data_IF_482078037253
#
_entry.id   IF_482078037253
#
_cell.length_a   1.000
_cell.length_b   1.000
_cell.length_c   1.000
_cell.angle_alpha   90.00
_cell.angle_beta   90.00
_cell.angle_gamma   90.00
#
_symmetry.space_group_name_H-M   'P 1'
#
loop_
_entity.id
_entity.type
_entity.pdbx_description
1 polymer ?
#
# COMPACT_ATOMS: atom_id res chain seq x y z
N UNK A 1 -13.19 13.67 -22.62
CA UNK A 1 -12.18 14.78 -21.75
C UNK A 1 -11.89 13.92 -20.35
N UNK A 2 -10.93 14.32 -19.95
CA UNK A 2 -10.65 13.66 -18.60
C UNK A 2 -11.32 14.55 -17.65
N UNK A 3 -11.63 14.07 -16.34
CA UNK A 3 -11.62 14.88 -15.28
C UNK A 3 -11.27 14.69 -14.00
N UNK A 4 -11.11 16.19 -13.68
CA UNK A 4 -10.29 16.46 -12.37
C UNK A 4 -10.31 15.52 -11.57
N UNK A 5 -11.78 15.41 -11.05
CA UNK A 5 -12.44 14.10 -10.09
C UNK A 5 -11.69 12.93 -9.80
N UNK A 6 -11.65 12.25 -11.27
CA UNK A 6 -11.19 11.07 -11.57
C UNK A 6 -9.22 10.97 -11.78
N UNK A 7 -9.15 11.87 -11.86
CA UNK A 7 -7.66 12.13 -11.98
C UNK A 7 -7.17 12.11 -10.16
N UNK A 8 -7.70 12.90 -9.06
CA UNK A 8 -7.71 12.66 -7.99
C UNK A 8 -7.68 11.53 -7.25
N UNK A 9 -8.36 10.52 -7.67
CA UNK A 9 -8.56 9.66 -7.44
C UNK A 9 -7.35 8.31 -7.70
N UNK A 10 -6.10 8.88 -8.96
CA UNK A 10 -5.28 8.18 -9.27
C UNK A 10 -4.33 7.90 -7.64
N UNK A 11 -3.60 6.37 -7.54
CA UNK A 11 -2.60 5.86 -6.77
C UNK A 11 -1.94 5.56 -7.31
N UNK A 12 -0.46 5.97 -6.98
CA UNK A 12 0.62 4.87 -6.69
C UNK A 12 0.51 3.65 -6.18
N UNK A 13 1.09 2.59 -6.80
CA UNK A 13 0.35 1.10 -6.31
C UNK A 13 -0.70 0.67 -7.74
N UNK A 14 -1.67 1.37 -7.94
CA UNK A 14 -2.72 1.22 -9.41
C UNK A 14 -2.09 0.43 -10.34
N UNK A 15 -3.12 -0.46 -10.30
CA UNK A 15 -2.28 -1.60 -12.03
C UNK A 15 -2.89 -0.75 -13.03
N UNK A 16 -2.21 -0.98 -14.27
CA UNK A 16 -2.53 -0.47 -15.45
C UNK A 16 -3.89 -0.86 -16.10
N UNK A 17 -4.76 -1.51 -15.85
CA UNK A 17 -6.23 -2.00 -15.66
C UNK A 17 -7.05 -1.40 -14.64
N UNK A 18 -6.83 -1.12 -13.19
CA UNK A 18 -7.59 -0.19 -12.92
C UNK A 18 -7.71 1.34 -13.28
N UNK A 19 -6.17 1.85 -13.41
CA UNK A 19 -6.15 2.91 -14.33
C UNK A 19 -7.01 3.08 -15.22
N UNK A 20 -7.20 1.90 -16.13
CA UNK A 20 -8.06 2.09 -17.66
C UNK A 20 -9.26 2.43 -16.57
N UNK A 21 -9.64 1.36 -15.73
CA UNK A 21 -11.16 1.41 -15.38
C UNK A 21 -11.66 2.77 -14.85
N UNK A 22 -10.49 3.61 -14.45
CA UNK A 22 -10.93 5.12 -13.69
C UNK A 22 -11.00 5.87 -14.76
N UNK A 23 -9.99 6.33 -15.92
CA UNK A 23 -10.00 7.22 -16.22
C UNK A 23 -9.72 6.89 -17.84
N UNK A 24 -10.21 5.83 -18.34
CA UNK A 24 -9.95 5.64 -19.82
C UNK A 24 -8.31 5.02 -20.28
N UNK A 25 -8.42 4.18 -21.71
CA UNK A 25 -7.40 4.34 -22.15
C UNK A 25 -6.00 5.35 -22.42
N UNK A 26 -4.85 5.34 -22.32
CA UNK A 26 -3.97 6.49 -22.80
C UNK A 26 -4.30 6.82 -24.21
N UNK A 27 -4.41 8.20 -24.13
CA UNK A 27 -4.14 8.83 -25.88
C UNK A 27 -3.24 8.21 -26.85
N UNK A 28 -1.79 7.84 -26.30
CA UNK A 28 -0.54 7.46 -26.96
C UNK A 28 -0.04 6.65 -25.91
N UNK A 29 0.20 5.44 -26.79
CA UNK A 29 1.53 4.25 -26.11
C UNK A 29 2.78 4.23 -27.23
N UNK A 30 3.34 5.07 -26.36
CA UNK A 30 4.83 4.88 -27.18
C UNK A 30 5.93 3.26 -27.21
N UNK A 31 5.94 3.01 -28.48
CA UNK A 31 6.25 1.51 -28.17
C UNK A 31 7.79 1.46 -27.91
N UNK A 32 8.72 2.45 -27.41
CA UNK A 32 9.62 2.85 -27.22
C UNK A 32 9.71 2.66 -25.06
N UNK A 33 8.83 3.20 -24.92
CA UNK A 33 7.89 3.86 -23.58
C UNK A 33 6.81 2.63 -23.01
N UNK A 34 7.16 1.36 -23.09
CA UNK A 34 5.84 0.79 -22.69
C UNK A 34 5.40 0.66 -21.27
N UNK A 35 5.98 1.60 -20.32
CA UNK A 35 5.98 2.33 -19.23
C UNK A 35 5.41 3.43 -18.60
N UNK A 36 4.94 3.76 -19.52
CA UNK A 36 4.74 5.37 -19.98
C UNK A 36 3.26 5.95 -20.53
N UNK A 37 2.53 6.25 -19.56
CA UNK A 37 1.07 6.39 -20.62
C UNK A 37 0.51 8.28 -20.83
N UNK A 38 0.49 8.50 -21.62
CA UNK A 38 0.25 10.38 -21.50
C UNK A 38 -1.10 10.31 -22.16
N UNK A 39 -2.14 10.66 -21.61
CA UNK A 39 -3.06 11.30 -22.10
C UNK A 39 -2.97 13.04 -22.44
N UNK A 40 -3.74 13.03 -23.82
CA UNK A 40 -3.15 14.52 -23.85
C UNK A 40 -4.60 14.90 -24.71
N UNK A 41 -5.06 15.73 -24.78
CA UNK A 41 -5.96 16.41 -25.59
C UNK A 41 -5.71 17.95 -25.55
N UNK A 42 -6.28 18.37 -26.76
CA UNK A 42 -6.13 19.81 -27.08
C UNK A 42 -7.18 19.81 -28.07
N UNK A 43 -8.27 20.64 -27.73
CA UNK A 43 -9.89 20.66 -28.14
C UNK A 43 -9.77 22.42 -28.22
N UNK A 44 -10.14 23.16 -29.20
CA UNK A 44 -10.55 24.13 -29.44
C UNK A 44 -12.03 24.16 -29.99
N UNK A 45 -12.96 23.89 -29.50
CA UNK A 45 -14.61 24.04 -29.95
C UNK A 45 -14.91 25.49 -30.28
N UNK A 46 -15.58 25.64 -31.24
CA UNK A 46 -16.22 26.76 -31.65
C UNK A 46 -17.45 26.88 -31.23
N UNK A 47 -17.22 26.87 -29.89
CA UNK A 47 -18.02 28.07 -28.43
C UNK A 47 -17.72 26.91 -27.15
N UNK A 48 -17.12 27.70 -26.08
CA UNK A 48 -17.18 27.27 -24.99
C UNK A 48 -14.98 27.43 -25.07
N UNK A 49 -14.89 26.72 -24.02
CA UNK A 49 -13.64 27.05 -23.01
C UNK A 49 -12.59 26.29 -23.89
N UNK A 50 -11.34 26.25 -24.15
CA UNK A 50 -10.31 25.73 -24.91
C UNK A 50 -9.73 24.69 -23.49
N UNK A 51 -9.66 24.08 -23.92
CA UNK A 51 -9.27 22.34 -23.25
C UNK A 51 -7.93 22.07 -23.62
N UNK A 52 -7.07 22.04 -23.32
CA UNK A 52 -5.17 21.47 -23.13
C UNK A 52 -5.41 20.66 -22.56
N UNK A 53 -4.79 19.77 -22.18
CA UNK A 53 -4.23 18.91 -21.02
C UNK A 53 -3.26 17.94 -21.50
N UNK A 54 -2.25 18.03 -20.52
CA UNK A 54 -1.40 16.28 -20.74
C UNK A 54 -1.15 16.06 -19.27
N UNK A 55 -1.68 14.75 -18.88
CA UNK A 55 -1.36 13.96 -18.21
C UNK A 55 -0.47 13.25 -18.44
N UNK A 56 0.34 12.49 -17.73
CA UNK A 56 1.53 11.85 -17.96
C UNK A 56 1.69 10.91 -16.95
N UNK A 57 1.34 9.25 -16.86
CA UNK A 57 1.47 8.28 -15.85
C UNK A 57 2.81 7.17 -16.11
N UNK A 58 3.38 6.99 -15.29
CA UNK A 58 4.76 6.13 -15.36
C UNK A 58 4.47 4.83 -14.63
N UNK A 59 5.07 3.59 -14.94
CA UNK A 59 4.66 2.34 -14.40
C UNK A 59 5.96 1.87 -14.23
N UNK A 60 6.09 0.85 -13.35
CA UNK A 60 6.66 0.27 -12.95
C UNK A 60 6.44 -1.58 -13.23
N UNK A 61 6.44 -1.84 -14.71
CA UNK A 61 6.14 -3.11 -14.74
C UNK A 61 4.49 -2.96 -15.41
N UNK A 62 3.57 -2.99 -14.43
CA UNK A 62 2.13 -2.99 -14.47
C UNK A 62 1.50 -1.71 -12.64
N UNK A 63 2.63 -1.63 -12.58
CA UNK A 63 2.03 -0.72 -11.27
C UNK A 63 2.17 0.90 -11.44
N UNK A 64 1.48 1.76 -11.59
CA UNK A 64 2.00 2.79 -11.23
C UNK A 64 2.66 3.68 -10.25
N UNK A 65 3.91 3.86 -11.04
CA UNK A 65 4.72 4.61 -9.78
C UNK A 65 4.90 5.80 -9.86
N UNK A 66 4.58 6.85 -11.05
CA UNK A 66 4.06 8.13 -10.76
C UNK A 66 3.15 8.71 -11.46
N UNK A 67 2.81 9.83 -11.45
CA UNK A 67 1.54 10.69 -11.37
C UNK A 67 2.58 12.10 -11.84
N UNK A 68 1.97 12.48 -13.11
CA UNK A 68 2.25 14.40 -13.46
C UNK A 68 1.56 14.81 -13.79
N UNK A 69 0.84 15.59 -13.28
CA UNK A 69 -0.09 16.90 -13.22
C UNK A 69 0.08 18.08 -13.61
N UNK A 70 1.31 18.11 -13.84
CA UNK A 70 1.51 19.44 -14.10
C UNK A 70 1.31 20.39 -15.55
N UNK A 71 0.49 19.34 -16.17
CA UNK A 71 -0.19 20.00 -17.67
C UNK A 71 -1.70 19.80 -17.60
N UNK A 72 -2.18 19.74 -16.70
CA UNK A 72 -3.99 19.68 -16.01
C UNK A 72 -4.54 20.89 -15.91
N UNK A 73 -4.09 22.13 -16.13
CA UNK A 73 -4.27 22.94 -15.66
C UNK A 73 -5.53 23.24 -16.56
N UNK A 74 -5.98 23.18 -17.33
CA UNK A 74 -6.76 23.94 -18.44
C UNK A 74 -8.40 23.29 -18.11
N UNK A 75 -8.23 21.95 -17.23
CA UNK A 75 -9.07 21.20 -16.74
C UNK A 75 -10.15 21.79 -16.21
N UNK A 76 -11.52 21.48 -16.26
CA UNK A 76 -12.58 22.05 -15.23
C UNK A 76 -11.94 21.89 -13.76
N UNK A 77 -12.10 23.18 -13.03
CA UNK A 77 -12.05 22.55 -11.75
C UNK A 77 -13.20 22.07 -10.73
N UNK A 78 -12.86 21.59 -9.81
CA UNK A 78 -14.02 20.41 -8.66
C UNK A 78 -15.14 21.38 -8.49
N UNK A 79 -16.15 20.85 -8.71
CA UNK A 79 -17.76 21.54 -8.27
C UNK A 79 -17.92 21.32 -7.00
N UNK A 80 -18.77 21.53 -6.37
CA UNK A 80 -18.43 21.82 -5.05
C UNK A 80 -19.04 20.07 -3.96
N UNK A 81 -19.83 19.82 -5.07
CA UNK A 81 -20.43 18.38 -4.87
C UNK A 81 -19.26 17.58 -4.94
N UNK A 82 -18.50 17.87 -5.96
CA UNK A 82 -17.32 16.74 -6.06
C UNK A 82 -16.61 16.98 -5.12
N UNK A 83 -15.83 18.39 -4.57
CA UNK A 83 -15.32 18.73 -3.64
C UNK A 83 -15.55 18.16 -1.81
N UNK A 84 -16.92 17.62 -2.07
CA UNK A 84 -17.52 17.36 -0.30
C UNK A 84 -17.43 15.55 -1.07
N UNK A 85 -17.59 14.84 -1.64
CA UNK A 85 -17.20 14.15 -2.34
C UNK A 85 -15.91 13.43 -2.06
N UNK A 86 -14.92 14.50 -2.75
CA UNK A 86 -13.44 13.53 -2.37
C UNK A 86 -13.21 13.93 -1.06
N UNK A 87 -13.30 15.13 -0.24
CA UNK A 87 -13.16 14.99 1.24
C UNK A 87 -13.79 14.16 1.69
N UNK A 88 -14.88 13.61 1.23
CA UNK A 88 -15.57 12.57 2.38
C UNK A 88 -14.63 11.27 2.02
N UNK A 89 -13.93 11.41 0.79
CA UNK A 89 -13.11 9.55 0.50
C UNK A 89 -11.69 9.80 0.91
N UNK A 90 -11.27 11.16 1.02
CA UNK A 90 -10.05 11.52 1.37
C UNK A 90 -10.24 10.93 2.75
N UNK A 91 -11.21 11.42 3.72
CA UNK A 91 -11.44 11.10 5.30
C UNK A 91 -11.53 9.78 6.05
N UNK A 92 -12.27 8.72 4.87
CA UNK A 92 -12.58 7.53 5.14
C UNK A 92 -11.69 6.39 4.74
N UNK A 93 -10.54 6.93 3.58
CA UNK A 93 -9.56 6.45 3.34
C UNK A 93 -8.56 6.37 4.46
N UNK A 94 -8.12 7.53 5.10
CA UNK A 94 -7.54 7.87 5.74
C UNK A 94 -8.11 7.18 7.24
N UNK A 95 -8.95 7.46 7.97
CA UNK A 95 -9.97 6.71 8.97
C UNK A 95 -9.48 4.82 8.96
N UNK A 96 -9.33 4.55 7.63
CA UNK A 96 -9.12 3.09 7.42
C UNK A 96 -7.55 2.67 7.62
N UNK A 97 -6.82 3.93 6.84
CA UNK A 97 -5.41 3.65 6.94
C UNK A 97 -4.98 3.49 8.43
N UNK A 98 -5.12 4.03 9.30
CA UNK A 98 -5.30 4.41 10.64
C UNK A 98 -5.61 3.59 11.50
N UNK A 99 -7.21 2.70 10.43
CA UNK A 99 -7.23 1.37 11.42
C UNK A 99 -6.50 -0.20 11.56
N UNK A 100 -6.53 0.21 10.06
CA UNK A 100 -5.44 -1.14 9.27
C UNK A 100 -3.79 -0.80 10.07
N UNK A 101 -3.49 0.08 10.36
CA UNK A 101 -2.16 0.82 10.62
C UNK A 101 -2.15 -0.20 12.33
N UNK A 102 -3.33 0.01 13.25
CA UNK A 102 -3.38 0.12 14.83
C UNK A 102 -3.41 -1.88 14.88
N UNK A 103 -4.24 -1.66 13.76
CA UNK A 103 -4.57 -3.75 13.69
C UNK A 103 -3.01 -4.34 13.55
N UNK A 104 -2.72 -3.81 12.36
CA UNK A 104 -0.76 -4.56 12.06
C UNK A 104 -0.35 -4.11 13.88
N UNK A 105 -0.10 -3.08 14.21
CA UNK A 105 0.77 -2.99 15.36
C UNK A 105 0.38 -4.14 16.16
N UNK A 106 -1.00 -3.84 16.85
CA UNK A 106 -1.25 -5.10 17.80
C UNK A 106 -1.33 -6.01 17.43
N UNK A 107 -1.54 -6.57 16.21
CA UNK A 107 -1.22 -8.15 15.77
C UNK A 107 0.61 -8.13 15.99
N UNK A 108 0.99 -7.72 15.61
CA UNK A 108 3.03 -7.80 15.70
C UNK A 108 2.84 -7.40 17.61
N UNK A 109 2.44 -6.76 18.25
CA UNK A 109 2.88 -7.30 19.87
C UNK A 109 1.96 -8.32 20.20
N UNK A 110 1.03 -8.60 19.78
CA UNK A 110 0.57 -10.05 20.02
C UNK A 110 1.66 -11.46 19.56
N UNK A 111 2.13 -10.80 18.37
CA UNK A 111 3.07 -12.24 17.81
C UNK A 111 3.92 -12.04 18.97
N UNK A 112 4.90 -10.93 18.97
CA UNK A 112 5.75 -10.70 19.65
C UNK A 112 5.86 -11.38 21.15
N UNK A 113 4.86 -10.90 21.82
CA UNK A 113 4.52 -11.80 23.06
C UNK A 113 4.45 -13.18 22.96
N UNK A 114 3.73 -13.62 22.02
CA UNK A 114 3.70 -15.33 22.22
C UNK A 114 5.30 -15.60 21.98
N UNK A 115 6.00 -15.26 20.70
CA UNK A 115 6.86 -15.59 20.65
C UNK A 115 8.30 -15.35 22.11
N UNK A 116 8.24 -14.17 22.52
CA UNK A 116 8.41 -14.48 23.78
C UNK A 116 8.16 -15.43 24.67
N UNK A 117 6.99 -15.58 24.94
CA UNK A 117 6.85 -16.77 25.98
C UNK A 117 7.13 -18.04 25.05
N UNK A 118 6.90 -18.48 24.33
CA UNK A 118 7.02 -19.89 23.88
C UNK A 118 9.32 -19.45 23.61
N UNK A 119 9.59 -18.72 23.62
CA UNK A 119 10.98 -18.94 24.07
C UNK A 119 11.02 -19.19 25.59
N UNK A 120 10.70 -18.23 26.39
CA UNK A 120 10.86 -18.44 27.58
C UNK A 120 10.24 -20.44 28.23
N UNK A 121 9.34 -20.97 27.52
CA UNK A 121 8.61 -21.95 28.02
C UNK A 121 10.22 -23.25 27.52
N UNK A 122 10.93 -23.21 26.47
CA UNK A 122 11.26 -23.67 25.83
C UNK A 122 12.68 -23.77 26.48
N UNK A 123 13.14 -22.24 26.76
CA UNK A 123 14.46 -22.25 27.96
C UNK A 123 14.08 -22.83 29.07
N UNK A 124 12.90 -22.96 29.90
CA UNK A 124 12.45 -23.46 31.00
C UNK A 124 12.23 -25.29 31.28
N UNK A 125 12.14 -25.63 30.44
CA UNK A 125 11.70 -27.03 30.37
C UNK A 125 13.58 -27.19 29.53
N UNK A 126 14.48 -26.93 28.92
CA UNK A 126 16.00 -27.25 29.25
C UNK A 126 16.44 -26.73 30.45
N UNK A 127 16.11 -25.99 30.95
CA UNK A 127 17.00 -25.97 32.54
C UNK A 127 16.73 -27.07 33.00
N UNK A 128 15.45 -27.65 33.21
CA UNK A 128 14.61 -28.68 33.86
C UNK A 128 15.28 -30.14 33.41
N UNK A 129 15.52 -30.02 32.16
CA UNK A 129 16.02 -31.73 31.91
C UNK A 129 17.56 -31.33 31.85
N UNK A 130 18.25 -29.93 32.25
CA UNK A 130 19.62 -30.10 32.59
C UNK A 130 19.96 -30.64 33.93
N UNK A 131 18.84 -29.98 35.12
CA UNK A 131 18.78 -30.41 36.05
C UNK A 131 18.36 -31.41 36.77
N UNK A 132 17.42 -32.32 36.15
CA UNK A 132 16.69 -33.72 36.51
C UNK A 132 18.55 -34.71 35.67
N UNK A 133 18.95 -34.42 34.79
CA UNK A 133 20.60 -34.78 34.33
C UNK A 133 21.43 -35.01 35.28
N UNK A 134 21.34 -33.87 36.02
CA UNK A 134 22.37 -33.24 37.06
C UNK A 134 22.03 -34.06 38.32
N UNK A 135 20.87 -34.38 38.88
CA UNK A 135 20.40 -35.06 39.60
C UNK A 135 20.55 -36.36 39.44
N UNK A 136 20.06 -36.97 38.44
CA UNK A 136 20.37 -38.16 38.40
C UNK A 136 21.85 -39.08 38.03
N UNK A 137 22.84 -37.82 37.64
CA UNK A 137 24.19 -38.32 37.92
C UNK A 137 24.68 -38.59 39.35
N UNK A 138 24.18 -37.47 40.01
CA UNK A 138 24.70 -37.41 41.53
C UNK A 138 24.17 -39.13 42.08
N UNK A 139 22.89 -39.39 41.73
CA UNK A 139 21.95 -40.19 42.35
C UNK A 139 22.66 -41.66 42.00
N UNK A 140 23.38 -41.57 40.49
CA UNK A 140 24.11 -43.07 40.60
C UNK A 140 25.78 -43.15 41.15
N UNK A 141 26.02 -41.74 41.00
CA UNK A 141 27.21 -42.09 41.92
C UNK A 141 27.53 -42.53 43.57
N UNK A 142 26.19 -41.77 44.22
CA UNK A 142 25.55 -42.05 45.52
C UNK A 142 25.55 -44.01 45.59
N UNK A 143 24.89 -44.49 44.92
CA UNK A 143 24.77 -45.93 44.52
C UNK A 143 26.43 -46.68 44.28
N UNK A 144 27.34 -45.95 44.12
CA UNK A 144 28.64 -46.80 43.76
C UNK A 144 29.15 -46.49 44.74
N UNK A 145 29.18 -45.78 45.81
CA UNK A 145 30.13 -45.77 46.86
C UNK A 145 29.47 -46.71 48.16
N UNK A 146 28.25 -46.82 47.92
CA UNK A 146 27.53 -47.99 49.04
C UNK A 146 27.73 -49.44 49.10
#
# INVERSE_FOLDING_TARGET
VLERFKINQLKVGMSKAQVQDLIGSPSVIDPFHNNQWDYINYSTPGTGSIVHYRLTLAFDNTTLSKINTTGIDSLPQLTDAEKALEGKRIAEEKARAEAAAKAKAEAQRIAKEKAIAAAKAKAEAEQLAKEEAVAQAKALEAKRIA
#
